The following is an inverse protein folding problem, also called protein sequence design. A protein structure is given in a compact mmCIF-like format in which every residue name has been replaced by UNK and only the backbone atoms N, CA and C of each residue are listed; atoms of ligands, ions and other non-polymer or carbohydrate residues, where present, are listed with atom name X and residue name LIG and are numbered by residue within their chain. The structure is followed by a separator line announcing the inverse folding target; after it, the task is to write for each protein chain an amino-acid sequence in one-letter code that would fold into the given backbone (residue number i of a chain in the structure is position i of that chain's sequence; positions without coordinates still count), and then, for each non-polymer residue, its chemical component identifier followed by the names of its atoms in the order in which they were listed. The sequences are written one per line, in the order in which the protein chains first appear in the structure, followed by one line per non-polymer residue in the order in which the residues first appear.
data_IF_927710692549
#
_entry.id   IF_927710692549
#
_cell.length_a   1.000
_cell.length_b   1.000
_cell.length_c   1.000
_cell.angle_alpha   90.00
_cell.angle_beta   90.00
_cell.angle_gamma   90.00
#
_symmetry.space_group_name_H-M   'P 1'
#
loop_
_entity.id
_entity.type
_entity.pdbx_description
1 polymer ?
#
# COMPACT_ATOMS: atom_id res chain seq x y z
N UNK A 1 0.06 -7.66 8.85
CA UNK A 1 0.47 -6.12 9.13
C UNK A 1 0.00 -5.81 9.82
N UNK A 2 -1.23 -5.70 10.29
CA UNK A 2 -2.70 -4.69 11.13
C UNK A 2 -2.35 -5.49 12.64
N UNK A 3 -1.82 -6.53 12.51
CA UNK A 3 -1.64 -7.60 13.62
C UNK A 3 -0.93 -7.66 14.69
N UNK A 4 0.42 -6.73 13.94
CA UNK A 4 1.49 -6.47 14.58
C UNK A 4 2.62 -5.65 14.29
N UNK A 5 3.14 -5.14 15.24
CA UNK A 5 3.77 -3.86 15.02
C UNK A 5 5.24 -3.77 13.93
N UNK A 6 5.63 -4.66 13.75
CA UNK A 6 6.76 -4.82 12.90
C UNK A 6 6.47 -3.84 11.27
N UNK A 7 5.27 -3.92 11.27
CA UNK A 7 4.87 -3.25 10.09
C UNK A 7 4.63 -1.57 10.10
N UNK A 8 3.97 -1.16 11.58
CA UNK A 8 3.23 -0.53 11.65
C UNK A 8 3.99 0.39 12.65
N UNK A 9 4.43 -0.18 13.64
CA UNK A 9 5.56 0.83 14.97
C UNK A 9 6.16 1.73 13.97
N UNK A 10 6.34 2.92 13.93
CA UNK A 10 7.38 3.67 13.01
C UNK A 10 7.86 4.55 13.96
N UNK A 11 9.15 5.52 13.77
CA UNK A 11 9.68 6.27 14.88
C UNK A 11 9.04 7.86 14.64
N UNK A 12 8.64 8.64 15.60
CA UNK A 12 8.02 10.10 15.49
C UNK A 12 8.56 10.98 15.77
N UNK A 13 9.05 11.73 15.49
CA UNK A 13 9.82 13.24 15.99
C UNK A 13 9.30 14.29 15.59
N UNK A 14 9.08 15.01 16.30
CA UNK A 14 8.19 16.24 16.44
C UNK A 14 8.92 17.23 16.66
N UNK A 15 8.98 18.45 16.15
CA UNK A 15 10.79 19.94 16.47
C UNK A 15 9.33 20.91 16.54
N UNK A 16 9.18 21.42 17.99
CA UNK A 16 8.76 23.17 17.73
C UNK A 16 9.17 23.68 18.55
N UNK A 17 10.28 24.50 18.48
CA UNK A 17 11.37 25.46 19.70
C UNK A 17 11.04 25.95 19.99
N UNK A 18 10.01 26.95 20.11
CA UNK A 18 9.53 27.60 20.59
C UNK A 18 8.54 27.35 21.87
N UNK A 19 7.77 26.08 21.87
CA UNK A 19 6.94 25.20 22.82
C UNK A 19 7.69 24.50 23.53
N UNK A 20 8.37 23.03 22.73
CA UNK A 20 8.80 21.86 22.97
C UNK A 20 10.50 21.89 23.25
N UNK A 21 10.71 21.73 24.55
CA UNK A 21 12.39 22.08 25.17
C UNK A 21 13.02 20.79 24.89
N UNK A 22 14.25 20.63 24.03
CA UNK A 22 14.54 19.34 23.28
C UNK A 22 14.81 18.77 24.82
N UNK A 23 14.49 17.23 25.03
CA UNK A 23 15.31 16.46 25.86
C UNK A 23 16.06 15.09 25.58
N UNK A 24 16.45 14.71 26.41
CA UNK A 24 16.74 12.72 25.84
C UNK A 24 16.04 11.84 25.76
N UNK A 25 14.94 12.16 26.72
CA UNK A 25 14.15 11.03 27.12
C UNK A 25 12.83 10.88 25.68
N UNK A 26 13.00 9.32 25.66
CA UNK A 26 11.34 9.13 24.82
C UNK A 26 10.50 9.55 24.98
N UNK A 27 9.42 9.91 24.29
CA UNK A 27 7.43 9.94 25.17
C UNK A 27 7.35 8.19 24.46
N UNK A 28 6.98 7.72 25.56
CA UNK A 28 6.83 6.07 25.66
C UNK A 28 4.63 5.69 25.37
N UNK A 29 4.15 6.84 25.55
CA UNK A 29 2.87 6.59 25.10
C UNK A 29 2.23 6.38 23.77
N UNK A 30 1.41 5.52 24.02
CA UNK A 30 0.85 4.72 22.48
C UNK A 30 -0.06 6.19 21.95
N UNK A 31 0.62 5.77 20.74
CA UNK A 31 0.04 7.07 19.66
C UNK A 31 -0.08 6.28 18.61
N UNK A 32 -1.14 6.79 17.60
CA UNK A 32 -1.29 6.21 16.15
C UNK A 32 -1.66 7.59 15.27
N UNK A 33 -0.70 7.29 13.91
CA UNK A 33 -1.60 8.26 12.88
C UNK A 33 -2.69 9.35 13.33
N UNK A 34 -3.74 8.89 13.55
CA UNK A 34 -4.63 9.44 13.21
C UNK A 34 -4.40 11.30 14.79
N UNK A 35 -3.70 10.81 15.09
CA UNK A 35 -3.43 11.90 16.47
C UNK A 35 -2.66 12.42 16.15
N UNK A 36 -2.03 12.97 14.80
CA UNK A 36 -1.91 13.67 14.09
C UNK A 36 -2.28 15.65 14.22
N UNK A 37 -3.77 15.25 13.21
CA UNK A 37 -4.61 15.96 13.53
C UNK A 37 -5.14 16.85 14.24
N UNK A 38 -5.37 16.22 15.23
CA UNK A 38 -5.90 16.54 16.59
C UNK A 38 -4.39 17.43 17.35
N UNK A 39 -3.30 16.62 17.35
CA UNK A 39 -2.25 17.26 18.05
C UNK A 39 -2.11 18.86 17.37
N UNK A 40 -2.33 19.30 15.79
CA UNK A 40 -1.60 20.32 14.85
C UNK A 40 -3.06 21.19 15.63
N UNK A 41 -4.34 20.92 15.06
CA UNK A 41 -5.63 21.65 16.02
C UNK A 41 -5.44 21.93 17.59
N UNK A 42 -4.84 21.26 18.25
CA UNK A 42 -4.81 21.52 19.83
C UNK A 42 -3.88 23.04 19.66
N UNK A 43 -2.18 22.57 19.09
CA UNK A 43 -1.43 23.12 18.67
C UNK A 43 -1.41 24.74 18.17
N UNK A 44 -2.47 24.70 17.23
CA UNK A 44 -3.22 25.95 17.05
C UNK A 44 -4.22 26.62 17.21
N UNK A 45 -4.87 25.98 18.29
CA UNK A 45 -5.94 26.75 18.64
C UNK A 45 -7.27 26.75 18.11
N UNK A 46 -7.16 25.57 16.98
CA UNK A 46 -8.22 25.64 16.37
C UNK A 46 -9.25 24.36 16.40
N UNK A 47 -10.69 24.55 16.96
CA UNK A 47 -11.57 23.53 16.78
C UNK A 47 -11.78 22.96 15.35
N UNK A 48 -11.91 21.43 15.16
CA UNK A 48 -11.84 20.88 14.17
C UNK A 48 -13.54 21.32 13.72
N UNK A 49 -13.22 21.45 12.58
CA UNK A 49 -15.22 22.19 11.43
C UNK A 49 -15.82 20.64 11.62
N UNK A 50 -17.12 21.21 11.73
CA UNK A 50 -18.32 19.62 11.78
C UNK A 50 -18.90 20.13 10.37
N UNK A 51 -18.28 21.21 9.21
CA UNK A 51 -18.37 21.52 8.10
C UNK A 51 -17.72 21.95 7.52
N UNK A 52 -17.32 21.71 5.92
CA UNK A 52 -16.50 22.25 5.35
C UNK A 52 -16.69 22.36 3.62
N UNK A 53 -16.92 23.22 3.04
CA UNK A 53 -17.65 23.61 1.90
C UNK A 53 -18.64 22.75 1.36
N UNK A 54 -19.61 23.18 3.15
CA UNK A 54 -21.31 22.57 2.44
C UNK A 54 -21.04 21.25 3.09
N UNK A 55 -19.85 20.45 3.29
CA UNK A 55 -19.63 18.85 3.22
C UNK A 55 -19.57 18.50 4.98
N UNK A 56 -20.93 17.83 5.62
CA UNK A 56 -20.58 17.76 6.75
C UNK A 56 -19.27 16.28 7.23
N UNK A 57 -18.34 16.56 8.08
CA UNK A 57 -16.91 15.94 8.62
C UNK A 57 -17.18 14.98 9.46
N UNK A 58 -16.78 13.32 9.30
CA UNK A 58 -16.59 12.90 9.77
C UNK A 58 -15.68 13.62 11.07
N UNK A 59 -15.86 12.85 12.74
CA UNK A 59 -15.32 12.86 13.86
C UNK A 59 -13.93 12.93 14.01
N UNK A 60 -13.27 13.70 14.47
CA UNK A 60 -11.50 13.37 14.58
C UNK A 60 -11.47 12.60 15.77
N UNK A 61 -10.89 10.96 14.75
CA UNK A 61 -11.06 9.46 16.30
C UNK A 61 -9.66 9.81 16.58
N UNK A 62 -8.85 10.68 16.63
CA UNK A 62 -7.69 10.99 17.13
C UNK A 62 -7.27 11.44 18.71
N UNK A 63 -6.54 10.90 19.33
CA UNK A 63 -6.18 12.32 20.68
C UNK A 63 -4.82 12.91 20.59
N UNK A 64 -4.76 14.10 20.73
CA UNK A 64 -4.03 15.11 20.70
C UNK A 64 -2.53 14.63 21.83
N UNK A 65 -1.19 14.75 20.84
CA UNK A 65 0.35 14.56 21.68
C UNK A 65 0.62 15.96 22.66
N UNK A 66 -0.24 16.62 22.62
CA UNK A 66 0.36 18.59 22.80
C UNK A 66 0.97 17.88 24.33
N UNK A 67 0.21 17.16 25.43
CA UNK A 67 0.24 17.02 26.71
C UNK A 67 2.00 16.20 26.81
N UNK A 68 2.61 15.53 26.19
CA UNK A 68 3.89 14.68 26.06
C UNK A 68 4.92 15.39 25.91
N UNK A 69 4.51 17.02 25.42
CA UNK A 69 5.79 17.77 24.33
C UNK A 69 6.75 17.60 25.92
N UNK A 70 6.36 18.44 26.36
CA UNK A 70 7.30 18.94 28.01
C UNK A 70 7.10 17.83 29.10
N UNK A 71 6.23 16.88 28.90
CA UNK A 71 6.45 15.80 29.78
C UNK A 71 6.31 14.38 29.81
N UNK A 72 7.77 13.85 29.50
CA UNK A 72 8.17 12.32 29.06
C UNK A 72 7.10 11.45 29.97
N UNK A 73 7.12 11.66 31.21
CA UNK A 73 6.05 11.06 32.05
C UNK A 73 5.00 11.34 32.39
N UNK A 74 4.25 11.89 31.31
CA UNK A 74 2.99 12.33 31.30
C UNK A 74 1.72 10.82 31.10
N UNK A 75 1.25 10.61 31.77
CA UNK A 75 -0.28 9.89 31.82
C UNK A 75 -0.74 9.71 30.26
N UNK A 76 -0.48 8.13 29.75
CA UNK A 76 -1.13 8.00 28.92
C UNK A 76 -2.71 9.05 28.43
N UNK A 77 -2.84 9.01 27.77
CA UNK A 77 -4.56 9.61 27.30
C UNK A 77 -5.30 8.70 26.29
N UNK A 78 -4.69 8.00 25.52
CA UNK A 78 -5.60 7.16 25.12
C UNK A 78 -5.55 5.79 24.63
N UNK A 79 -7.05 5.67 25.11
CA UNK A 79 -7.41 4.15 25.86
C UNK A 79 -7.39 3.07 25.13
N UNK A 80 -7.46 3.33 23.78
CA UNK A 80 -7.79 2.37 22.54
C UNK A 80 -7.31 2.58 21.10
N UNK A 81 -7.10 1.67 20.27
CA UNK A 81 -7.03 2.05 18.88
C UNK A 81 -7.09 0.64 18.08
N UNK A 82 -7.80 0.60 16.77
CA UNK A 82 -8.15 -0.08 16.15
C UNK A 82 -6.82 -0.57 15.06
N UNK A 83 -6.81 -1.40 14.34
CA UNK A 83 -5.86 -1.49 13.30
C UNK A 83 -7.01 -2.63 12.24
N UNK A 84 -7.11 -2.42 10.93
CA UNK A 84 -7.42 -3.39 10.28
C UNK A 84 -6.86 -2.90 8.70
N UNK A 85 -6.64 -4.32 8.13
CA UNK A 85 -6.14 -4.27 7.07
C UNK A 85 -6.26 -5.73 6.16
N UNK A 86 -7.23 -5.52 5.22
CA UNK A 86 -7.37 -6.70 4.50
C UNK A 86 -7.45 -8.39 4.98
N UNK A 87 -8.33 -8.00 6.38
CA UNK A 87 -8.60 -9.54 6.97
C UNK A 87 -7.49 -8.86 8.15
N UNK A 88 -6.49 -8.66 8.50
CA UNK A 88 -5.39 -8.82 9.23
C UNK A 88 -5.93 -7.55 10.34
N UNK A 89 -5.69 -8.00 11.66
CA UNK A 89 -6.42 -7.12 12.52
C UNK A 89 -6.01 -7.24 13.82
N UNK A 90 -5.97 -6.05 14.55
CA UNK A 90 -5.66 -5.68 16.37
C UNK A 90 -6.59 -4.97 16.86
N UNK A 91 -6.43 -4.93 18.16
CA UNK A 91 -7.16 -3.50 18.69
C UNK A 91 -5.92 -3.20 20.26
N UNK A 92 -5.22 -2.52 20.40
CA UNK A 92 -4.78 -1.72 21.40
C UNK A 92 -5.85 -1.36 22.17
N UNK A 93 -5.60 -1.47 24.25
CA UNK A 93 -6.23 -1.35 24.93
C UNK A 93 -4.93 -0.77 26.25
N UNK A 94 -4.91 0.30 26.88
CA UNK A 94 -5.00 -0.05 28.08
C UNK A 94 -3.18 -0.72 28.40
N UNK A 95 -2.44 -0.63 27.14
CA UNK A 95 -1.16 -1.29 27.48
C UNK A 95 -1.25 -2.57 26.80
N UNK A 96 -2.16 -3.37 26.88
CA UNK A 96 -2.84 -4.31 25.83
C UNK A 96 -2.80 -4.48 24.32
N UNK A 97 -2.23 -5.28 24.01
CA UNK A 97 -2.72 -5.66 22.03
C UNK A 97 -2.85 -7.09 22.15
N UNK A 98 -4.41 -7.22 21.12
CA UNK A 98 -4.36 -8.33 20.70
C UNK A 98 -4.75 -8.37 19.49
N UNK A 99 -4.44 -9.31 18.52
CA UNK A 99 -4.38 -9.08 17.05
C UNK A 99 -4.78 -10.54 16.86
N UNK A 100 -4.66 -10.65 15.33
CA UNK A 100 -5.20 -11.59 14.47
C UNK A 100 -4.65 -11.71 13.02
N UNK A 101 -3.72 -12.29 12.11
CA UNK A 101 -2.91 -12.31 10.85
C UNK A 101 -4.47 -12.84 10.29
N UNK A 102 -4.36 -12.06 9.01
CA UNK A 102 -5.65 -12.75 8.13
C UNK A 102 -5.08 -13.60 6.74
N UNK A 103 -5.62 -13.59 5.99
CA UNK A 103 -5.34 -14.64 4.98
C UNK A 103 -4.25 -14.55 4.38
N UNK A 104 -4.00 -12.92 4.13
CA UNK A 104 -2.43 -12.36 3.22
C UNK A 104 -1.16 -12.65 4.18
N UNK A 105 -0.21 -13.95 3.91
CA UNK A 105 1.10 -13.88 4.75
C UNK A 105 1.81 -12.46 4.07
N UNK A 106 2.18 -12.07 4.39
CA UNK A 106 3.24 -10.96 3.69
C UNK A 106 4.30 -11.46 2.86
N UNK A 107 4.46 -10.70 2.10
CA UNK A 107 5.69 -11.09 0.94
C UNK A 107 5.50 -12.26 0.64
N UNK A 108 4.80 -13.31 0.95
CA UNK A 108 3.87 -14.30 0.07
C UNK A 108 3.48 -14.01 -1.11
N UNK A 109 3.57 -14.51 -2.46
CA UNK A 109 2.98 -14.20 -3.96
C UNK A 109 1.78 -15.07 -3.92
N UNK A 110 1.65 -16.23 -2.83
CA UNK A 110 0.45 -17.32 -3.44
C UNK A 110 -0.72 -16.81 -2.67
N UNK A 111 -1.75 -17.19 -2.96
CA UNK A 111 -3.77 -16.75 -2.69
C UNK A 111 -3.71 -17.82 -1.55
N UNK A 112 -3.53 -19.02 -1.11
CA UNK A 112 -4.08 -20.35 -1.31
C UNK A 112 -4.36 -20.23 -0.06
N UNK A 113 -4.75 -19.19 0.71
CA UNK A 113 -5.48 -19.06 2.33
C UNK A 113 -6.78 -18.64 2.22
N UNK A 114 -7.05 -17.69 0.56
CA UNK A 114 -8.05 -16.31 0.98
C UNK A 114 -9.32 -17.27 0.40
N UNK A 115 -9.46 -18.47 -0.33
CA UNK A 115 -10.43 -19.22 -0.42
C UNK A 115 -10.61 -20.16 0.62
N UNK A 116 -10.39 -20.17 1.81
CA UNK A 116 -10.99 -21.12 3.20
C UNK A 116 -10.96 -20.27 3.70
N UNK A 117 -10.32 -18.87 4.11
CA UNK A 117 -10.32 -18.08 5.09
C UNK A 117 -11.90 -17.30 5.63
N UNK A 118 -12.13 -17.36 6.75
CA UNK A 118 -13.24 -16.49 7.63
C UNK A 118 -12.60 -16.11 8.99
N UNK A 119 -12.87 -14.59 9.33
CA UNK A 119 -12.34 -14.00 10.51
C UNK A 119 -13.31 -14.81 11.62
N UNK A 120 -13.84 -15.66 11.65
CA UNK A 120 -14.88 -15.98 12.54
C UNK A 120 -13.80 -17.13 13.22
N UNK A 121 -13.23 -17.95 12.45
CA UNK A 121 -12.13 -18.83 12.88
C UNK A 121 -10.33 -18.62 13.11
N UNK A 122 -10.34 -17.40 12.87
CA UNK A 122 -8.71 -17.07 13.46
C UNK A 122 -8.48 -16.86 14.64
N UNK A 123 -7.11 -17.41 15.02
CA UNK A 123 -6.71 -17.42 16.58
C UNK A 123 -6.20 -16.51 16.20
N UNK A 124 -6.85 -15.51 17.92
CA UNK A 124 -5.98 -15.09 17.93
C UNK A 124 -4.83 -14.88 19.20
N UNK A 125 -3.90 -13.75 19.18
CA UNK A 125 -2.60 -13.67 20.24
C UNK A 125 -2.64 -12.50 20.75
N UNK A 126 -2.32 -12.58 22.18
CA UNK A 126 -2.67 -11.14 23.10
C UNK A 126 -1.24 -10.80 23.41
N UNK A 127 -0.49 -9.77 23.93
CA UNK A 127 0.88 -9.22 23.84
C UNK A 127 0.75 -8.35 25.41
N UNK A 128 1.52 -7.65 26.27
CA UNK A 128 1.48 -6.73 27.14
C UNK A 128 2.57 -6.18 26.97
N UNK A 129 2.50 -4.87 26.17
CA UNK A 129 3.16 -4.07 25.83
C UNK A 129 4.24 -3.24 26.63
N UNK A 130 3.48 -3.19 27.59
CA UNK A 130 3.90 -2.80 28.68
C UNK A 130 5.16 -3.26 29.32
N UNK A 131 5.50 -4.48 29.22
CA UNK A 131 6.77 -5.25 29.20
C UNK A 131 7.36 -5.93 27.89
N UNK A 132 6.56 -6.27 27.10
CA UNK A 132 6.74 -6.33 25.72
C UNK A 132 6.39 -5.96 24.48
N UNK A 133 7.28 -4.88 24.06
CA UNK A 133 6.70 -3.99 23.34
C UNK A 133 7.14 -4.39 21.90
N UNK A 134 8.19 -6.08 21.71
CA UNK A 134 8.21 -6.19 20.89
C UNK A 134 7.08 -7.40 20.11
N UNK A 135 6.07 -8.13 21.00
CA UNK A 135 5.62 -8.75 20.96
C UNK A 135 5.63 -10.47 20.76
N UNK A 136 7.33 -10.20 21.30
CA UNK A 136 7.51 -11.77 21.38
C UNK A 136 6.82 -12.65 22.54
N UNK A 137 6.30 -12.78 23.00
CA UNK A 137 5.46 -13.54 24.15
C UNK A 137 4.32 -13.78 24.09
N UNK A 138 3.39 -14.53 23.38
CA UNK A 138 1.79 -14.60 22.96
C UNK A 138 1.40 -15.13 24.96
N UNK A 139 0.32 -15.01 24.90
CA UNK A 139 -0.09 -14.67 26.20
C UNK A 139 -1.66 -15.54 26.23
N UNK A 140 -2.09 -15.58 24.70
CA UNK A 140 -3.64 -16.28 24.49
C UNK A 140 -4.03 -16.78 25.07
N UNK A 141 -3.03 -18.21 25.41
CA UNK A 141 -3.71 -19.30 26.08
C UNK A 141 -3.40 -19.19 27.61
N UNK A 142 -2.72 -18.17 27.84
CA UNK A 142 -3.23 -18.51 29.73
C UNK A 142 -3.82 -17.45 29.83
N UNK A 143 -4.07 -16.53 29.34
CA UNK A 143 -5.20 -15.35 29.18
C UNK A 143 -6.63 -15.04 28.70
N UNK A 144 -7.62 -16.29 28.47
CA UNK A 144 -8.16 -16.07 27.52
C UNK A 144 -9.42 -15.41 27.81
N UNK A 145 -10.00 -15.05 29.13
CA UNK A 145 -10.77 -14.04 29.37
C UNK A 145 -10.37 -12.89 29.31
N UNK A 146 -8.82 -12.17 28.92
CA UNK A 146 -8.44 -11.02 28.30
C UNK A 146 -8.63 -10.88 26.85
N UNK A 147 -8.44 -12.40 26.34
CA UNK A 147 -8.45 -12.47 25.15
C UNK A 147 -10.21 -11.80 24.83
N UNK A 148 -10.86 -12.55 25.41
CA UNK A 148 -11.85 -11.96 25.06
C UNK A 148 -13.08 -10.48 25.28
N UNK A 149 -12.19 -9.76 26.20
CA UNK A 149 -12.04 -9.06 26.96
C UNK A 149 -11.49 -8.22 25.06
N UNK A 150 -10.34 -7.88 24.90
CA UNK A 150 -9.67 -7.69 23.92
C UNK A 150 -10.84 -7.31 22.66
N UNK A 151 -10.90 -8.58 22.25
CA UNK A 151 -11.85 -9.38 20.83
C UNK A 151 -13.52 -8.25 21.47
N UNK A 152 -14.09 -8.09 22.23
CA UNK A 152 -15.17 -7.23 22.75
C UNK A 152 -14.69 -6.10 21.88
N UNK A 153 -13.63 -5.63 22.55
CA UNK A 153 -13.12 -4.02 22.48
C UNK A 153 -12.72 -3.55 20.67
N UNK A 154 -11.99 -4.41 20.04
CA UNK A 154 -12.11 -4.47 18.19
C UNK A 154 -13.47 -4.38 18.15
N UNK A 155 -14.28 -5.47 18.31
CA UNK A 155 -16.07 -5.23 17.50
C UNK A 155 -16.64 -4.00 17.87
N UNK A 156 -16.44 -3.17 19.18
CA UNK A 156 -17.04 -2.18 19.34
C UNK A 156 -16.30 -1.06 18.42
N UNK A 157 -14.92 -0.98 18.72
CA UNK A 157 -14.38 -0.25 17.20
C UNK A 157 -14.52 -0.41 16.03
N UNK A 158 -14.73 -1.59 15.41
CA UNK A 158 -14.63 -1.72 14.18
C UNK A 158 -16.78 -1.66 13.70
N UNK A 159 -17.28 -1.76 14.77
CA UNK A 159 -18.71 -1.59 14.36
C UNK A 159 -18.72 0.43 14.28
N UNK A 160 -18.16 1.01 15.62
CA UNK A 160 -17.84 2.57 15.28
C UNK A 160 -16.73 3.35 13.78
N UNK A 161 -15.98 2.67 13.30
CA UNK A 161 -15.59 2.72 12.37
C UNK A 161 -15.67 2.14 10.63
N UNK A 162 -16.49 1.35 10.58
CA UNK A 162 -16.86 0.88 9.53
C UNK A 162 -16.61 -0.06 9.09
N UNK A 163 -15.46 -0.70 9.49
CA UNK A 163 -14.68 -2.09 9.46
C UNK A 163 -15.20 -3.37 9.14
N UNK A 164 -16.70 -3.31 9.47
CA UNK A 164 -17.48 -4.34 8.86
C UNK A 164 -18.00 -4.35 7.69
N UNK A 165 -18.14 -5.78 6.73
CA UNK A 165 -17.23 -7.08 7.26
C UNK A 165 -15.77 -7.03 7.30
N UNK A 166 -15.09 -7.68 8.17
CA UNK A 166 -13.70 -8.19 8.37
C UNK A 166 -13.48 -8.47 6.79
N UNK A 167 -12.27 -7.96 6.22
CA UNK A 167 -11.68 -8.45 5.29
C UNK A 167 -12.39 -7.87 3.58
N UNK A 168 -13.46 -7.24 3.96
CA UNK A 168 -14.19 -6.46 2.83
C UNK A 168 -13.09 -5.34 1.91
N UNK A 169 -12.03 -5.55 2.51
CA UNK A 169 -11.40 -4.74 1.89
C UNK A 169 -10.50 -5.80 0.70
N UNK A 170 -10.60 -7.35 0.83
CA UNK A 170 -10.55 -7.86 -0.51
C UNK A 170 -11.23 -8.12 -1.73
N UNK A 171 -12.19 -7.40 -1.33
CA UNK A 171 -13.33 -7.86 -2.52
C UNK A 171 -12.94 -6.96 -4.10
N UNK A 172 -12.63 -6.06 -3.99
CA UNK A 172 -12.09 -5.86 -5.26
C UNK A 172 -10.88 -5.97 -5.71
N UNK A 173 -9.37 -6.47 -4.53
CA UNK A 173 -8.17 -6.70 -4.53
C UNK A 173 -8.61 -7.97 -5.37
N UNK A 174 -8.88 -9.07 -4.67
CA UNK A 174 -8.97 -10.50 -4.72
C UNK A 174 -9.99 -11.22 -5.44
N UNK A 175 -11.68 -10.93 -4.84
CA UNK A 175 -12.72 -11.57 -5.66
C UNK A 175 -13.11 -10.77 -6.68
N UNK A 176 -13.39 -10.04 -6.54
CA UNK A 176 -13.73 -9.11 -7.89
C UNK A 176 -12.82 -7.74 -8.64
N UNK A 177 -12.15 -8.32 -9.07
CA UNK A 177 -11.04 -7.64 -9.32
C UNK A 177 -11.49 -6.44 -10.87
N UNK A 178 -12.55 -6.88 -11.69
CA UNK A 178 -12.98 -6.36 -12.52
C UNK A 178 -13.95 -5.17 -12.51
N UNK A 179 -14.09 -4.96 -11.40
CA UNK A 179 -15.32 -4.22 -10.20
C UNK A 179 -14.46 -3.15 -9.48
N UNK A 180 -12.79 -3.11 -9.54
CA UNK A 180 -12.19 -2.00 -9.18
C UNK A 180 -12.46 -0.51 -9.85
N UNK A 181 -12.48 0.48 -9.58
CA UNK A 181 -12.75 1.76 -10.17
C UNK A 181 -11.50 1.81 -11.18
N UNK A 182 -12.14 1.60 -12.62
CA UNK A 182 -10.94 2.27 -13.89
C UNK A 182 -11.61 3.12 -14.85
N UNK A 183 -10.35 3.69 -15.04
CA UNK A 183 -11.21 4.63 -16.55
C UNK A 183 -11.87 4.01 -17.56
N UNK A 184 -12.97 4.59 -18.28
CA UNK A 184 -13.33 3.61 -19.37
C UNK A 184 -12.76 3.73 -20.53
N UNK A 185 -11.23 4.65 -20.33
CA UNK A 185 -10.77 4.78 -21.77
C UNK A 185 -10.09 3.75 -22.24
N UNK A 186 -9.96 3.67 -23.47
CA UNK A 186 -8.95 1.98 -23.94
C UNK A 186 -7.64 3.00 -24.64
N UNK A 187 -7.87 4.42 -24.77
CA UNK A 187 -6.37 5.03 -25.62
C UNK A 187 -5.88 6.34 -24.41
N UNK A 188 -4.58 6.27 -24.87
CA UNK A 188 -4.20 7.55 -23.47
C UNK A 188 -2.88 8.03 -24.54
N UNK A 189 -3.15 9.68 -24.98
CA UNK A 189 -1.88 10.16 -25.10
C UNK A 189 -1.49 10.99 -24.38
N UNK A 190 -0.23 10.39 -23.90
CA UNK A 190 1.02 11.06 -23.06
C UNK A 190 2.13 11.90 -23.53
N UNK A 191 2.55 12.77 -22.58
CA UNK A 191 3.37 14.30 -23.21
C UNK A 191 4.51 13.84 -22.29
N UNK A 192 6.12 14.18 -22.95
CA UNK A 192 6.90 14.45 -21.99
C UNK A 192 7.07 15.66 -20.79
N UNK A 193 7.44 14.99 -19.55
CA UNK A 193 7.31 15.65 -18.37
C UNK A 193 6.11 15.38 -17.97
N UNK A 194 4.94 14.70 -18.35
CA UNK A 194 4.09 14.25 -17.42
C UNK A 194 4.44 13.52 -16.71
N UNK A 195 3.83 13.27 -15.19
CA UNK A 195 3.85 12.64 -14.23
C UNK A 195 2.89 12.60 -13.03
N UNK A 196 3.02 11.51 -12.64
CA UNK A 196 2.04 11.06 -11.42
C UNK A 196 0.43 10.97 -11.66
N UNK A 197 0.12 10.20 -12.94
CA UNK A 197 -0.98 9.81 -13.33
C UNK A 197 -1.66 8.78 -12.28
N UNK A 198 -2.71 8.81 -11.70
CA UNK A 198 -3.44 8.37 -10.65
C UNK A 198 -3.75 6.84 -11.85
N UNK A 199 -3.58 5.71 -10.87
CA UNK A 199 -3.38 4.40 -11.58
C UNK A 199 -5.00 3.84 -11.99
N UNK A 200 -6.06 4.67 -11.23
CA UNK A 200 -7.15 4.48 -11.93
C UNK A 200 -7.60 4.94 -13.09
N UNK A 201 -6.74 6.10 -13.67
CA UNK A 201 -7.31 6.83 -14.61
C UNK A 201 -5.99 6.47 -15.81
N UNK A 202 -5.32 5.16 -15.38
CA UNK A 202 -3.85 5.15 -16.64
C UNK A 202 -4.07 4.08 -17.30
N UNK A 203 -3.02 3.86 -18.34
CA UNK A 203 -3.29 2.27 -19.29
C UNK A 203 -3.11 1.19 -17.95
N UNK A 204 -4.05 0.00 -18.20
CA UNK A 204 -3.65 -1.18 -17.07
C UNK A 204 -2.43 -2.01 -17.51
N UNK A 205 -1.44 -1.64 -17.15
CA UNK A 205 -0.60 -2.74 -17.43
C UNK A 205 -0.48 -4.13 -16.03
N UNK A 206 -1.57 -5.04 -16.36
CA UNK A 206 -1.94 -5.89 -15.56
C UNK A 206 -2.41 -6.95 -16.40
N UNK A 207 -2.08 -8.54 -15.61
CA UNK A 207 -2.21 -10.04 -16.46
C UNK A 207 -3.64 -9.80 -17.10
N UNK A 208 -4.02 -10.33 -18.23
CA UNK A 208 -4.92 -10.68 -19.10
C UNK A 208 -5.58 -9.23 -19.71
N UNK A 209 -4.65 -7.87 -19.67
CA UNK A 209 -5.05 -6.84 -19.99
C UNK A 209 -3.84 -6.44 -21.66
N UNK A 210 -3.81 -7.13 -22.47
CA UNK A 210 -2.76 -6.91 -23.63
C UNK A 210 -3.02 -5.06 -23.64
N UNK A 211 -2.09 -4.75 -23.89
CA UNK A 211 -1.74 -2.90 -24.71
C UNK A 211 -0.65 -2.92 -25.69
N UNK A 212 -1.06 -2.41 -26.63
CA UNK A 212 0.00 -1.90 -27.61
C UNK A 212 0.17 -0.20 -27.03
N UNK A 213 1.76 -0.27 -27.28
CA UNK A 213 2.21 1.45 -27.21
C UNK A 213 2.87 1.96 -28.09
N UNK A 214 3.34 3.44 -28.85
CA UNK A 214 4.02 4.13 -29.99
C UNK A 214 4.59 5.07 -28.99
N UNK A 215 5.90 5.52 -29.45
CA UNK A 215 6.56 6.05 -28.76
C UNK A 215 7.46 6.88 -29.94
N UNK A 216 7.29 8.18 -30.08
CA UNK A 216 8.06 9.08 -31.06
C UNK A 216 8.81 9.87 -30.16
N UNK A 217 10.57 9.23 -30.52
CA UNK A 217 11.55 9.95 -29.42
C UNK A 217 12.54 10.46 -31.09
N UNK A 218 13.73 11.22 -30.59
CA UNK A 218 14.87 11.55 -31.11
C UNK A 218 15.95 11.07 -30.19
N UNK A 219 16.06 10.00 -30.62
CA UNK A 219 17.06 9.00 -30.01
C UNK A 219 18.52 9.77 -29.96
N UNK A 220 19.38 9.89 -28.37
CA UNK A 220 21.13 10.66 -28.28
C UNK A 220 21.82 9.42 -28.93
N UNK A 221 22.74 9.82 -29.08
CA UNK A 221 23.87 8.90 -29.20
C UNK A 221 24.35 8.26 -27.77
N UNK A 222 24.30 6.84 -27.32
CA UNK A 222 24.36 5.83 -26.54
C UNK A 222 23.38 6.44 -25.52
N UNK A 223 22.26 6.61 -25.22
CA UNK A 223 20.73 6.92 -24.67
C UNK A 223 20.68 6.32 -23.96
N UNK A 224 20.65 7.06 -22.94
CA UNK A 224 19.89 6.12 -21.63
C UNK A 224 18.96 7.34 -20.60
N UNK A 225 17.84 6.22 -20.31
CA UNK A 225 16.70 7.41 -19.87
C UNK A 225 15.29 6.27 -19.75
N UNK A 226 14.70 6.72 -18.88
CA UNK A 226 13.28 6.36 -18.92
C UNK A 226 12.46 6.79 -19.89
N UNK A 227 11.29 5.97 -20.91
CA UNK A 227 10.64 6.52 -21.80
C UNK A 227 9.18 6.89 -21.43
N UNK A 228 8.90 5.43 -20.87
CA UNK A 228 7.95 5.51 -20.40
C UNK A 228 7.46 4.31 -19.07
N UNK A 229 7.25 4.97 -17.57
CA UNK A 229 7.06 3.87 -16.76
C UNK A 229 5.83 4.06 -16.03
N UNK A 230 5.13 2.63 -15.38
CA UNK A 230 4.09 2.66 -14.30
C UNK A 230 4.02 1.67 -13.45
N UNK A 231 3.27 1.76 -12.21
CA UNK A 231 3.59 0.46 -11.00
C UNK A 231 4.95 0.56 -10.86
N UNK A 232 5.28 -0.75 -10.45
CA UNK A 232 6.56 -1.27 -9.27
C UNK A 232 6.56 -2.65 -9.82
N UNK A 233 8.04 -2.48 -8.96
CA UNK A 233 8.26 -4.25 -8.58
C UNK A 233 7.26 -5.10 -8.44
N UNK A 234 6.47 -4.88 -8.14
CA UNK A 234 5.38 -5.98 -7.47
C UNK A 234 4.08 -5.93 -8.57
N UNK A 235 4.14 -5.52 -9.15
CA UNK A 235 3.20 -5.45 -10.86
C UNK A 235 3.38 -3.39 -11.35
N UNK A 236 3.61 -3.94 -12.58
CA UNK A 236 4.33 -2.52 -13.06
C UNK A 236 4.81 -2.85 -14.58
N UNK A 237 5.12 -1.97 -15.43
CA UNK A 237 5.37 -1.88 -16.95
C UNK A 237 6.47 -0.78 -16.76
N UNK A 238 8.02 -1.05 -17.38
CA UNK A 238 8.73 0.38 -17.94
C UNK A 238 9.19 0.11 -19.35
N UNK A 239 9.61 1.04 -20.22
CA UNK A 239 10.72 1.23 -21.10
C UNK A 239 11.32 2.11 -21.40
N UNK A 240 12.79 1.60 -21.31
CA UNK A 240 13.61 2.65 -21.04
C UNK A 240 15.10 2.13 -21.83
N UNK A 241 16.09 3.21 -21.92
CA UNK A 241 17.04 3.22 -23.07
C UNK A 241 18.64 2.67 -21.86
N UNK A 242 19.27 2.16 -21.94
CA UNK A 242 20.54 1.94 -21.11
C UNK A 242 21.72 1.67 -22.11
N UNK A 243 23.01 2.77 -22.60
CA UNK A 243 23.72 2.74 -22.77
C UNK A 243 23.55 2.28 -24.33
N UNK A 244 22.53 2.86 -25.07
CA UNK A 244 21.76 2.32 -25.88
C UNK A 244 20.77 2.01 -26.58
N UNK A 245 20.81 0.85 -25.56
CA UNK A 245 19.88 -0.43 -26.33
C UNK A 245 18.46 -0.19 -25.87
N UNK A 246 17.45 -0.51 -26.27
CA UNK A 246 15.89 -0.81 -25.99
C UNK A 246 15.91 -1.62 -24.93
N UNK A 247 14.82 -1.23 -23.88
CA UNK A 247 14.54 -2.47 -23.28
C UNK A 247 13.24 -2.03 -22.59
N UNK A 248 12.59 -3.03 -22.26
CA UNK A 248 11.19 -3.09 -21.69
C UNK A 248 11.07 -4.29 -20.78
N UNK A 249 10.38 -4.25 -19.38
CA UNK A 249 10.49 -5.05 -18.68
C UNK A 249 9.03 -4.94 -18.02
N UNK A 250 8.17 -6.14 -18.05
CA UNK A 250 7.03 -6.27 -17.22
C UNK A 250 6.81 -6.85 -16.15
N UNK A 251 6.80 -6.38 -14.95
CA UNK A 251 6.57 -7.45 -14.03
C UNK A 251 5.11 -7.98 -13.60
N UNK A 252 4.82 -8.72 -13.76
CA UNK A 252 3.05 -9.55 -13.60
C UNK A 252 3.24 -9.94 -11.80
N UNK A 253 3.22 -9.30 -11.19
CA UNK A 253 3.42 -9.67 -9.50
C UNK A 253 4.14 -10.49 -8.86
N UNK A 254 5.29 -10.31 -9.68
CA UNK A 254 6.84 -11.12 -9.07
C UNK A 254 6.54 -12.62 -9.27
N UNK A 255 5.14 -12.92 -10.04
CA UNK A 255 5.35 -14.33 -10.59
C UNK A 255 5.73 -14.73 -12.13
N UNK A 256 5.52 -13.81 -13.09
CA UNK A 256 6.46 -13.22 -14.09
C UNK A 256 7.33 -11.93 -13.90
N UNK A 257 8.50 -11.93 -14.31
CA UNK A 257 8.87 -10.65 -14.88
C UNK A 257 9.62 -11.15 -16.47
N UNK A 258 9.03 -10.46 -17.30
CA UNK A 258 9.76 -10.32 -18.69
C UNK A 258 10.20 -9.08 -18.91
N UNK A 259 11.35 -9.34 -19.66
CA UNK A 259 12.71 -8.43 -20.09
C UNK A 259 12.95 -8.64 -21.54
N UNK A 260 13.18 -7.32 -22.10
CA UNK A 260 13.24 -7.92 -23.54
C UNK A 260 14.35 -6.72 -23.72
N UNK A 261 14.93 -6.91 -24.87
CA UNK A 261 15.99 -5.91 -25.13
C UNK A 261 16.56 -5.80 -26.56
N UNK A 262 16.78 -5.04 -27.36
CA UNK A 262 17.44 -5.15 -28.84
C UNK A 262 18.43 -5.56 -28.96
N UNK A 263 18.69 -6.33 -29.95
CA UNK A 263 19.80 -6.79 -30.14
C UNK A 263 21.08 -6.24 -30.45
N UNK A 264 20.90 -5.19 -31.10
CA UNK A 264 22.04 -3.94 -30.89
C UNK A 264 21.47 -2.50 -30.36
N UNK A 265 22.41 -1.46 -29.99
CA UNK A 265 21.93 -0.02 -29.92
C UNK A 265 21.31 0.15 -31.12
N UNK A 266 20.45 1.43 -30.79
CA UNK A 266 19.38 2.17 -31.74
C UNK A 266 20.46 3.25 -32.34
N UNK A 267 20.77 3.30 -33.73
CA UNK A 267 21.20 4.64 -34.00
C UNK A 267 20.80 5.92 -32.93
N UNK A 268 21.21 6.90 -33.27
CA UNK A 268 21.09 8.37 -33.26
C UNK A 268 20.00 8.97 -34.25
N UNK A 269 18.73 9.76 -33.20
CA UNK A 269 18.02 10.33 -34.51
C UNK A 269 16.94 9.57 -34.19
N UNK A 270 15.96 10.45 -34.87
CA UNK A 270 14.09 9.96 -34.67
C UNK A 270 14.27 9.02 -35.23
N UNK A 271 13.38 7.97 -33.94
CA UNK A 271 12.87 6.91 -34.22
C UNK A 271 11.55 6.26 -33.79
N UNK A 272 10.43 5.12 -34.04
CA UNK A 272 9.54 4.88 -33.68
C UNK A 272 9.77 3.82 -33.06
N UNK A 273 9.26 3.60 -32.07
CA UNK A 273 9.21 2.29 -30.55
C UNK A 273 7.93 2.15 -30.78
N UNK A 274 7.69 0.38 -30.87
CA UNK A 274 6.43 0.17 -30.66
C UNK A 274 6.57 -1.13 -29.49
N UNK A 275 5.82 -1.19 -28.84
CA UNK A 275 5.78 -1.87 -27.31
C UNK A 275 4.87 -2.57 -27.47
N UNK A 276 4.44 -4.09 -27.23
CA UNK A 276 3.18 -5.23 -27.48
C UNK A 276 3.44 -5.75 -26.20
N UNK A 277 2.56 -5.76 -25.36
CA UNK A 277 2.40 -6.59 -24.22
C UNK A 277 1.54 -7.47 -24.81
N UNK A 278 1.29 -8.91 -25.12
CA UNK A 278 -0.05 -9.46 -25.16
C UNK A 278 -0.35 -10.68 -24.58
N UNK A 279 -1.52 -10.83 -23.67
CA UNK A 279 -1.46 -11.72 -22.82
C UNK A 279 -2.66 -13.48 -23.67
N UNK A 280 -1.82 -14.49 -23.52
CA UNK A 280 -3.00 -15.66 -23.94
C UNK A 280 -4.21 -15.35 -23.60
N UNK A 281 -5.04 -16.49 -24.24
CA UNK A 281 -6.22 -16.43 -23.84
C UNK A 281 -6.91 -16.28 -22.54
N UNK A 282 -7.97 -15.71 -22.48
CA UNK A 282 -8.50 -15.25 -20.92
C UNK A 282 -8.10 -16.51 -19.93
N UNK A 283 -7.56 -16.46 -18.94
CA UNK A 283 -7.91 -17.67 -17.73
C UNK A 283 -8.62 -17.01 -16.35
N UNK A 284 -9.06 -17.49 -16.17
CA UNK A 284 -10.57 -17.32 -15.13
C UNK A 284 -9.20 -17.06 -14.09
N UNK A 285 -9.96 -15.55 -13.30
CA UNK A 285 -9.26 -15.25 -11.48
C UNK A 285 -9.34 -16.15 -10.45
N UNK A 286 -7.76 -16.79 -10.04
CA UNK A 286 -7.31 -15.46 -9.72
C UNK A 286 -5.84 -15.76 -10.62
N UNK A 287 -5.90 -16.42 -11.79
CA UNK A 287 -5.19 -16.58 -12.18
C UNK A 287 -3.95 -15.15 -12.99
N UNK A 288 -2.72 -15.56 -12.84
CA UNK A 288 -1.52 -14.24 -13.93
C UNK A 288 -1.52 -15.52 -15.44
N UNK A 289 -1.67 -14.89 -16.12
CA UNK A 289 -1.51 -15.18 -17.23
C UNK A 289 -0.10 -14.94 -18.01
N UNK A 290 0.41 -15.79 -18.46
CA UNK A 290 1.67 -15.69 -19.51
C UNK A 290 1.61 -14.75 -20.56
N UNK A 291 2.26 -13.80 -20.34
CA UNK A 291 2.26 -12.62 -21.61
C UNK A 291 3.39 -12.99 -22.25
N UNK A 292 3.78 -12.19 -23.74
CA UNK A 292 4.70 -12.16 -24.58
C UNK A 292 4.81 -10.27 -24.90
N UNK A 293 6.28 -10.28 -24.36
CA UNK A 293 6.67 -8.84 -24.54
C UNK A 293 7.26 -8.75 -25.85
N UNK A 294 7.13 -7.67 -26.78
CA UNK A 294 7.76 -6.86 -28.06
C UNK A 294 8.02 -6.05 -28.04
N UNK A 295 9.26 -5.71 -28.43
CA UNK A 295 9.77 -4.65 -28.35
C UNK A 295 10.34 -4.36 -30.43
N UNK A 296 9.93 -3.38 -31.05
CA UNK A 296 9.77 -3.16 -32.48
C UNK A 296 10.59 -1.23 -32.61
N UNK A 297 11.49 -1.22 -33.60
CA UNK A 297 11.43 -0.08 -33.81
C UNK A 297 11.44 0.04 -35.35
N UNK A 298 10.67 1.16 -35.61
CA UNK A 298 10.03 1.36 -37.76
C UNK A 298 9.41 0.57 -37.88
N UNK A 299 8.98 -0.03 -37.35
CA UNK A 299 8.38 -1.49 -37.64
C UNK A 299 9.04 -2.83 -37.51
N UNK A 300 10.21 -2.94 -37.25
CA UNK A 300 10.68 -4.10 -37.25
C UNK A 300 11.23 -4.35 -35.69
N UNK A 301 10.63 -5.81 -35.64
CA UNK A 301 10.86 -6.36 -34.29
C UNK A 301 12.43 -6.48 -33.89
N UNK A 302 13.02 -6.24 -32.75
CA UNK A 302 14.64 -6.06 -32.36
C UNK A 302 14.25 -6.72 -31.21
N UNK A 303 13.78 -6.93 -30.26
CA UNK A 303 13.39 -8.16 -29.19
C UNK A 303 12.10 -8.37 -28.65
N UNK A 304 11.79 -9.37 -28.05
CA UNK A 304 11.10 -9.73 -27.68
C UNK A 304 11.35 -10.67 -25.95
N UNK A 305 10.61 -11.30 -25.00
CA UNK A 305 10.57 -12.02 -23.71
C UNK A 305 9.33 -12.30 -23.67
#
# INVERSE_FOLDING_TARGET
VAAHFGGSRTPLVISWPKVIKPDKQPRSQFHHLCDIVPTIYEAVGIKAPSIVDGVAQDPVQGVSMVYTFNNASAAERKPVQYFEVMGSRGVYKDGWFAGTLGPRIPWAPNATRMSSWSPDTDVWELYNLTADFSQANDLAQQMPDKVAEMKAAFMVEAAQNKVLPVGAGLYTLYYHPEEAPKSPLTEWNLFEGQRRIAETNAPLFRSGFSSQSAIEVDVPANASGVLYAMGGTGGGFTVFMDGGYLHAEYAATGLYRYKAKSASPLPAGAAKIGVALIFEAPAPPPAVQAATLTLSVDGKVVGTA
#
